data_IF_259822360472
#
_entry.id   IF_259822360472
#
_cell.length_a   1.000
_cell.length_b   1.000
_cell.length_c   1.000
_cell.angle_alpha   90.00
_cell.angle_beta   90.00
_cell.angle_gamma   90.00
#
_symmetry.space_group_name_H-M   'P 1'
#
loop_
_entity.id
_entity.type
_entity.pdbx_description
1 polymer ?
#
# COMPACT_ATOMS: atom_id res chain seq x y z
N UNK A 1 4.01 3.15 -1.39
CA UNK A 1 3.53 1.69 -2.53
C UNK A 1 3.34 2.54 -3.75
N UNK A 2 4.10 1.93 -4.77
CA UNK A 2 3.87 2.74 -6.46
C UNK A 2 2.97 1.31 -7.09
N UNK A 3 2.60 1.80 -8.04
CA UNK A 3 1.61 0.82 -8.78
C UNK A 3 2.30 1.00 -10.17
N UNK A 4 3.37 0.87 -11.13
CA UNK A 4 4.02 1.11 -12.25
C UNK A 4 3.28 -0.32 -13.52
N UNK A 5 2.24 0.63 -14.15
CA UNK A 5 1.03 -0.54 -15.21
C UNK A 5 1.44 0.20 -16.89
N UNK A 6 1.54 -0.40 -17.55
CA UNK A 6 1.31 -0.90 -19.01
C UNK A 6 0.25 0.77 -18.94
N UNK A 7 0.00 1.18 -20.07
CA UNK A 7 -1.34 2.50 -20.37
C UNK A 7 -2.44 1.63 -21.04
N UNK A 8 -1.47 0.28 -22.31
CA UNK A 8 -2.30 -0.13 -22.99
C UNK A 8 -3.50 -0.92 -21.83
N UNK A 9 -4.65 -0.94 -21.98
CA UNK A 9 -5.71 -1.83 -21.10
C UNK A 9 -5.60 -3.16 -21.16
N UNK A 10 -5.19 -3.76 -22.41
CA UNK A 10 -5.12 -5.17 -22.77
C UNK A 10 -4.13 -5.97 -22.19
N UNK A 11 -3.02 -5.06 -22.33
CA UNK A 11 -1.59 -5.52 -21.79
C UNK A 11 -1.53 -5.56 -20.12
N UNK A 12 -2.45 -4.46 -19.54
CA UNK A 12 -2.92 -4.21 -17.93
C UNK A 12 -3.57 -5.49 -17.52
N UNK A 13 -4.41 -6.36 -18.45
CA UNK A 13 -5.49 -6.79 -17.73
C UNK A 13 -4.99 -8.72 -18.23
N UNK A 14 -3.70 -8.40 -18.89
CA UNK A 14 -3.27 -9.38 -18.84
C UNK A 14 -1.78 -9.62 -18.03
N UNK A 15 -1.80 -8.28 -17.11
CA UNK A 15 -0.08 -8.80 -16.38
C UNK A 15 0.50 -7.70 -16.03
N UNK A 16 0.41 -6.95 -17.76
CA UNK A 16 1.74 -5.94 -17.55
C UNK A 16 2.11 -5.06 -16.44
N UNK A 17 1.76 -5.28 -15.03
CA UNK A 17 2.25 -4.27 -14.43
C UNK A 17 2.69 -4.66 -13.30
N UNK A 18 3.08 -3.91 -11.85
CA UNK A 18 4.12 -4.47 -10.69
C UNK A 18 3.96 -3.60 -9.67
N UNK A 19 4.08 -3.71 -8.70
CA UNK A 19 4.15 -3.07 -7.62
C UNK A 19 5.83 -2.47 -6.93
N UNK A 20 6.14 -1.85 -6.37
CA UNK A 20 7.49 -1.13 -5.82
C UNK A 20 7.11 -0.47 -4.40
N UNK A 21 7.76 -0.86 -3.80
CA UNK A 21 7.84 -0.13 -2.35
C UNK A 21 9.25 0.18 -2.41
N UNK A 22 9.53 1.30 -1.51
CA UNK A 22 10.87 2.31 -1.27
C UNK A 22 10.75 2.66 -0.12
N UNK A 23 11.46 1.67 0.93
CA UNK A 23 11.19 1.35 2.19
C UNK A 23 12.18 2.12 2.74
N UNK A 24 11.71 3.85 4.14
CA UNK A 24 12.80 4.16 4.65
C UNK A 24 13.18 3.31 5.87
N UNK A 25 14.50 2.83 6.42
CA UNK A 25 15.03 1.92 7.47
C UNK A 25 14.05 2.82 8.74
N UNK A 26 14.23 4.30 8.49
CA UNK A 26 13.88 5.09 9.81
C UNK A 26 12.08 4.82 9.94
N UNK A 27 11.64 4.68 8.76
CA UNK A 27 10.20 4.66 9.41
C UNK A 27 9.16 5.69 9.45
N UNK A 28 9.64 6.88 9.13
CA UNK A 28 8.97 8.23 9.39
C UNK A 28 7.59 8.71 8.59
N UNK A 29 7.18 9.67 8.96
CA UNK A 29 5.64 10.29 8.60
C UNK A 29 5.70 10.91 7.74
N UNK A 30 7.59 11.38 7.64
CA UNK A 30 7.83 12.38 6.14
C UNK A 30 7.74 11.56 5.33
N UNK A 31 8.30 10.47 4.94
CA UNK A 31 8.40 9.22 3.89
C UNK A 31 7.01 8.95 3.43
N UNK A 32 6.43 7.79 4.90
CA UNK A 32 5.31 7.10 4.19
C UNK A 32 4.17 7.35 5.59
N UNK A 33 2.62 7.74 5.26
CA UNK A 33 1.78 7.75 6.31
C UNK A 33 1.26 6.42 6.80
N UNK A 34 0.46 6.75 7.60
CA UNK A 34 -0.01 5.36 8.18
C UNK A 34 -1.68 5.17 7.22
N UNK A 35 -2.20 3.95 7.54
CA UNK A 35 -2.92 3.73 7.12
C UNK A 35 -4.11 4.13 7.43
N UNK A 36 -5.05 5.13 7.19
CA UNK A 36 -6.27 5.75 7.21
C UNK A 36 -7.39 5.34 7.90
N UNK A 37 -7.94 6.35 8.80
CA UNK A 37 -8.98 4.96 9.27
C UNK A 37 -10.28 4.05 7.96
N UNK A 38 -10.84 5.22 7.78
CA UNK A 38 -11.28 4.98 6.71
C UNK A 38 -10.96 4.30 5.51
N UNK A 39 -10.01 3.36 5.56
CA UNK A 39 -9.64 2.30 4.58
C UNK A 39 -10.59 1.08 4.64
N UNK A 40 -10.89 1.11 2.93
CA UNK A 40 -11.67 -0.33 3.53
C UNK A 40 -10.69 -1.40 3.38
N UNK A 41 -11.21 -2.56 4.57
CA UNK A 41 -9.99 -3.44 4.75
C UNK A 41 -11.02 -4.68 3.28
N UNK A 42 -10.12 -5.69 3.18
CA UNK A 42 -9.92 -6.37 2.61
C UNK A 42 -10.53 -7.66 3.19
N UNK A 43 -11.69 -8.96 2.53
CA UNK A 43 -12.62 -9.46 3.42
C UNK A 43 -11.78 -10.18 4.83
N UNK A 44 -10.54 -10.86 4.60
CA UNK A 44 -9.87 -12.18 5.58
C UNK A 44 -9.04 -10.84 6.69
N UNK A 45 -9.19 -9.69 6.13
CA UNK A 45 -8.28 -8.92 7.44
C UNK A 45 -9.12 -7.80 7.79
N UNK A 46 -10.41 -8.06 7.84
CA UNK A 46 -11.52 -7.34 8.24
C UNK A 46 -12.03 -7.56 9.69
N UNK A 47 -11.82 -6.49 10.63
CA UNK A 47 -11.79 -6.55 11.82
C UNK A 47 -11.01 -7.17 12.91
N UNK A 48 -9.81 -7.51 12.10
CA UNK A 48 -8.23 -7.99 12.38
C UNK A 48 -7.23 -6.23 12.91
N UNK A 49 -6.99 -6.38 14.41
CA UNK A 49 -5.81 -5.26 14.64
C UNK A 49 -5.16 -4.67 13.86
N UNK A 50 -5.34 -3.26 12.98
CA UNK A 50 -4.65 -2.83 12.56
C UNK A 50 -2.99 -2.90 12.61
N UNK A 51 -2.15 -2.58 11.26
CA UNK A 51 -0.47 -2.94 12.13
C UNK A 51 0.01 -1.70 12.93
N UNK A 52 1.00 -1.51 13.59
CA UNK A 52 1.65 -0.74 13.78
C UNK A 52 1.57 0.48 13.17
N UNK A 53 1.16 2.01 13.86
CA UNK A 53 2.23 3.30 13.36
C UNK A 53 2.97 3.41 13.14
N UNK A 54 3.39 3.78 12.34
CA UNK A 54 5.05 4.22 11.54
C UNK A 54 5.59 5.36 12.79
N UNK A 55 4.92 6.77 13.58
CA UNK A 55 5.00 6.82 14.74
C UNK A 55 4.71 6.58 15.56
N UNK A 56 5.25 6.15 16.26
CA UNK A 56 4.67 4.99 17.91
C UNK A 56 3.75 5.61 18.41
N UNK A 57 2.47 4.89 18.67
CA UNK A 57 1.37 5.43 19.56
C UNK A 57 0.22 6.51 18.92
#
# INVERSE_FOLDING_TARGET
>A
MWNVRSENSERRYLGQQLYASVLSPEKSLRDEYNMPETSLQCGLVKGTPKPNPYAGA
#
